data_IF_657849646996
#
_entry.id   IF_657849646996
#
_cell.length_a   1.000
_cell.length_b   1.000
_cell.length_c   1.000
_cell.angle_alpha   90.00
_cell.angle_beta   90.00
_cell.angle_gamma   90.00
#
_symmetry.space_group_name_H-M   'P 1'
#
loop_
_entity.id
_entity.type
_entity.pdbx_description
1 polymer ?
#
# COMPACT_ATOMS: atom_id res chain seq x y z
N UNK A 1 -18.20 -7.22 -4.15
CA UNK A 1 -17.32 -6.72 -2.95
C UNK A 1 -18.31 -5.32 -2.36
N UNK A 2 -19.13 -5.71 -1.38
CA UNK A 2 -20.16 -4.49 -0.56
C UNK A 2 -19.05 -3.59 -0.46
N UNK A 3 -19.63 -2.65 -0.83
CA UNK A 3 -18.71 -1.21 -0.66
C UNK A 3 -18.57 -0.87 0.74
N UNK A 4 -19.51 -1.12 1.44
CA UNK A 4 -20.09 -0.53 3.22
C UNK A 4 -19.03 -1.23 4.06
N UNK A 5 -18.52 -2.20 3.70
CA UNK A 5 -17.98 -2.68 4.56
C UNK A 5 -16.38 -2.76 4.49
N UNK A 6 -15.82 -1.85 3.72
CA UNK A 6 -14.40 -1.33 3.84
C UNK A 6 -14.31 -0.41 4.94
N UNK A 7 -14.79 0.48 5.51
CA UNK A 7 -15.19 1.12 6.84
C UNK A 7 -14.67 0.42 8.37
N UNK A 8 -14.93 -0.36 8.13
CA UNK A 8 -15.02 -1.52 9.57
C UNK A 8 -13.80 -1.45 9.48
N UNK A 9 -13.48 -2.10 10.89
CA UNK A 9 -12.40 -2.87 11.25
C UNK A 9 -12.02 -3.92 11.10
N UNK A 10 -13.13 -4.76 10.71
CA UNK A 10 -13.07 -6.55 10.17
C UNK A 10 -13.18 -6.44 8.57
N UNK A 11 -13.84 -5.22 8.04
CA UNK A 11 -13.24 -4.90 6.17
C UNK A 11 -11.89 -4.45 5.91
N UNK A 12 -11.22 -3.70 7.12
CA UNK A 12 -9.85 -3.59 7.25
C UNK A 12 -9.26 -4.64 7.17
N UNK A 13 -8.92 -5.92 8.03
CA UNK A 13 -8.33 -6.47 8.42
C UNK A 13 -8.93 -7.70 7.23
N UNK A 14 -10.12 -8.05 6.99
CA UNK A 14 -10.30 -8.96 5.45
C UNK A 14 -9.93 -8.40 4.28
N UNK A 15 -9.88 -6.97 3.78
CA UNK A 15 -8.60 -6.87 3.26
C UNK A 15 -7.01 -6.77 3.18
N UNK A 16 -6.57 -6.75 4.46
CA UNK A 16 -5.17 -6.59 4.56
C UNK A 16 -4.91 -8.72 4.24
N UNK A 17 -5.49 -9.73 4.22
CA UNK A 17 -5.88 -11.17 4.24
C UNK A 17 -5.94 -11.58 2.56
N UNK A 18 -6.69 -10.70 1.88
CA UNK A 18 -6.78 -11.14 0.66
C UNK A 18 -5.95 -10.09 -0.53
N UNK A 19 -5.60 -8.97 -0.40
CA UNK A 19 -4.45 -8.43 -1.05
C UNK A 19 -3.18 -9.02 -1.47
N UNK A 20 -2.74 -9.74 -0.29
CA UNK A 20 -1.72 -10.08 -0.73
C UNK A 20 -1.53 -11.39 -1.58
N UNK A 21 -2.81 -12.18 -1.51
CA UNK A 21 -3.01 -13.44 -2.09
C UNK A 21 -3.42 -12.98 -3.32
N UNK A 22 -4.29 -11.97 -3.62
CA UNK A 22 -4.54 -11.12 -4.93
C UNK A 22 -3.06 -11.40 -5.59
N UNK A 23 -2.51 -10.28 -5.36
CA UNK A 23 -1.13 -10.07 -5.71
C UNK A 23 -0.31 -11.31 -5.94
N UNK A 24 0.12 -12.09 -5.50
CA UNK A 24 0.48 -13.79 -5.79
C UNK A 24 0.05 -13.99 -6.72
N UNK A 25 -1.09 -14.54 -6.74
CA UNK A 25 -1.94 -15.10 -8.06
C UNK A 25 -1.82 -14.34 -9.27
N UNK A 26 -1.53 -13.28 -9.15
CA UNK A 26 -1.50 -11.90 -10.29
C UNK A 26 0.20 -12.31 -10.76
N UNK A 27 1.34 -12.15 -9.62
CA UNK A 27 2.31 -12.27 -10.25
C UNK A 27 2.71 -14.22 -10.80
N UNK A 28 1.90 -14.66 -10.24
CA UNK A 28 2.09 -16.30 -11.11
C UNK A 28 1.64 -16.77 -11.92
N UNK A 29 0.65 -15.38 -12.42
CA UNK A 29 0.03 -15.20 -13.82
C UNK A 29 0.73 -14.37 -15.16
N UNK A 30 1.84 -13.49 -14.15
CA UNK A 30 1.89 -12.11 -14.50
C UNK A 30 2.89 -11.89 -15.64
N UNK A 31 3.72 -13.04 -16.33
CA UNK A 31 4.78 -13.31 -17.72
C UNK A 31 5.27 -11.41 -17.20
N UNK A 32 5.45 -10.85 -18.43
CA UNK A 32 6.20 -9.44 -17.97
C UNK A 32 6.28 -8.23 -17.50
N UNK A 33 4.54 -8.89 -16.46
CA UNK A 33 4.65 -8.01 -15.32
C UNK A 33 4.71 -8.29 -14.06
N UNK A 34 5.48 -9.56 -14.25
CA UNK A 34 5.95 -10.21 -13.01
C UNK A 34 6.48 -9.76 -12.39
N UNK A 35 7.58 -8.82 -12.22
CA UNK A 35 8.78 -7.82 -11.84
C UNK A 35 7.98 -7.17 -10.60
N UNK A 36 7.18 -5.91 -11.77
CA UNK A 36 6.53 -4.99 -11.03
C UNK A 36 5.17 -5.49 -9.85
N UNK A 37 4.84 -6.79 -10.26
CA UNK A 37 3.94 -7.34 -9.39
C UNK A 37 4.47 -8.07 -8.23
N UNK A 38 6.03 -8.16 -8.15
CA UNK A 38 6.29 -8.84 -7.43
C UNK A 38 6.83 -7.68 -5.83
N UNK A 39 7.33 -6.31 -6.76
CA UNK A 39 7.56 -5.32 -5.79
C UNK A 39 6.30 -4.96 -4.86
N UNK A 40 5.23 -4.91 -5.96
CA UNK A 40 3.91 -4.75 -5.30
C UNK A 40 3.26 -5.26 -4.22
N UNK A 41 3.99 -6.71 -4.52
CA UNK A 41 3.39 -7.57 -3.42
C UNK A 41 4.65 -7.34 -2.06
N UNK A 42 5.86 -7.06 -2.15
CA UNK A 42 6.72 -7.14 -1.04
C UNK A 42 6.55 -5.98 -0.62
N UNK A 43 6.07 -4.95 -0.76
CA UNK A 43 5.40 -3.54 -0.38
C UNK A 43 4.40 -3.96 0.54
N UNK A 44 2.96 -4.67 0.52
CA UNK A 44 2.04 -4.86 0.83
C UNK A 44 2.41 -5.87 2.03
N UNK A 45 3.41 -6.74 1.83
CA UNK A 45 3.84 -7.23 2.82
C UNK A 45 4.38 -6.66 3.96
N UNK A 46 5.42 -5.92 3.86
CA UNK A 46 6.28 -5.05 4.70
C UNK A 46 4.79 -3.69 5.59
N UNK A 47 4.31 -3.60 4.47
CA UNK A 47 3.32 -2.58 5.39
C UNK A 47 2.25 -3.38 6.21
N UNK A 48 2.04 -4.64 6.28
CA UNK A 48 1.18 -5.55 7.03
C UNK A 48 1.68 -5.21 8.06
N UNK A 49 3.08 -5.64 7.98
CA UNK A 49 3.79 -5.48 9.68
C UNK A 49 3.87 -4.74 10.04
N UNK A 50 3.68 -3.41 9.69
CA UNK A 50 3.70 -2.11 10.83
C UNK A 50 2.16 -1.49 11.01
N UNK A 51 1.93 -1.89 12.64
CA UNK A 51 0.73 -1.55 12.94
C UNK A 51 0.61 0.02 12.33
N UNK A 52 1.02 0.96 12.19
CA UNK A 52 0.45 2.21 11.97
C UNK A 52 0.05 2.42 10.79
N UNK A 53 0.53 1.53 9.57
CA UNK A 53 -0.38 1.32 8.24
C UNK A 53 -1.60 0.12 8.01
N UNK A 54 -1.68 -0.85 9.27
CA UNK A 54 -2.28 -1.81 9.32
C UNK A 54 -3.83 -1.80 9.73
N UNK A 55 -4.15 -0.08 10.29
CA UNK A 55 -5.32 0.05 10.54
C UNK A 55 -6.00 1.42 9.42
N UNK A 56 -5.12 1.11 8.62
CA UNK A 56 -5.61 1.73 7.75
C UNK A 56 -6.21 0.91 6.39
N UNK A 57 -6.75 1.11 5.24
CA UNK A 57 -7.66 0.32 4.37
C UNK A 57 -6.59 0.49 2.83
N UNK A 58 -6.13 -0.75 3.12
CA UNK A 58 -5.10 -0.75 1.73
C UNK A 58 -6.01 -1.15 0.26
N UNK A 59 -5.33 -0.81 -0.40
CA UNK A 59 -5.35 -0.66 -2.13
C UNK A 59 -4.79 -0.56 -2.89
N UNK A 60 -4.64 -0.93 -4.47
CA UNK A 60 -3.64 -0.79 -5.16
C UNK A 60 -4.27 -0.55 -6.15
N UNK A 61 -3.41 0.65 -7.06
CA UNK A 61 -3.81 0.86 -8.87
C UNK A 61 -3.12 1.16 -9.25
N UNK A 62 -2.15 0.61 -10.18
CA UNK A 62 -1.36 0.98 -11.14
C UNK A 62 0.25 0.65 -10.66
N UNK A 63 -0.29 -0.49 -10.29
CA UNK A 63 1.30 -0.90 -9.03
C UNK A 63 1.38 0.34 -8.40
N UNK A 64 0.67 0.73 -7.77
CA UNK A 64 0.99 1.96 -6.76
C UNK A 64 0.17 1.34 -5.49
N UNK A 65 0.68 0.86 -4.38
CA UNK A 65 0.33 0.63 -3.30
C UNK A 65 -0.38 1.95 -2.65
N UNK A 66 -1.35 2.20 -1.81
CA UNK A 66 -2.30 3.25 -1.32
C UNK A 66 -3.37 2.89 -0.35
N UNK A 67 -3.06 4.16 0.44
CA UNK A 67 -4.15 4.22 2.41
C UNK A 67 -5.22 4.65 2.10
N UNK A 68 -6.35 4.64 2.31
CA UNK A 68 -7.62 4.87 2.71
C UNK A 68 -7.66 5.06 4.21
N UNK A 69 -8.41 6.27 4.24
CA UNK A 69 -9.55 6.23 5.83
C UNK A 69 -9.98 5.24 5.89
N UNK A 70 -10.13 4.94 7.92
CA UNK A 70 -11.35 3.91 7.68
C UNK A 70 -12.97 4.33 7.17
N UNK A 71 -13.30 4.58 6.59
CA UNK A 71 -14.50 4.51 5.96
C UNK A 71 -15.13 4.62 4.68
N UNK A 72 -14.28 3.59 3.77
CA UNK A 72 -14.57 3.24 2.48
C UNK A 72 -14.53 3.86 1.64
N UNK A 73 -14.85 5.11 1.93
CA UNK A 73 -14.90 6.30 0.54
C UNK A 73 -12.92 6.24 0.01
N UNK A 74 -12.45 6.23 -0.52
CA UNK A 74 -11.39 6.59 -0.83
C UNK A 74 -11.55 7.97 -1.29
N UNK A 75 -11.35 8.68 0.01
CA UNK A 75 -10.81 10.28 0.07
C UNK A 75 -8.87 10.01 0.31
N UNK A 76 -8.21 10.61 -0.83
CA UNK A 76 -7.27 10.69 -0.48
C UNK A 76 -6.37 10.48 1.18
N UNK A 77 -5.89 9.35 1.43
CA UNK A 77 -5.66 9.48 3.19
C UNK A 77 -4.69 10.17 2.90
N UNK A 78 -4.07 10.99 4.16
CA UNK A 78 -2.79 11.61 4.17
C UNK A 78 -1.85 11.27 4.28
N UNK A 79 -1.78 9.81 3.85
CA UNK A 79 -1.10 8.80 4.27
C UNK A 79 -0.31 8.65 2.76
N UNK A 80 1.70 8.64 2.95
CA UNK A 80 1.91 8.23 1.86
C UNK A 80 1.86 6.87 1.12
N UNK A 81 1.84 7.17 -0.77
CA UNK A 81 1.83 6.10 -1.62
C UNK A 81 3.28 5.45 -1.76
N UNK A 82 3.16 4.05 -2.24
CA UNK A 82 4.38 2.99 -2.48
C UNK A 82 4.01 2.78 -3.63
N UNK A 83 5.27 2.69 -4.55
CA UNK A 83 5.39 1.67 -5.78
C UNK A 83 6.97 1.75 -6.08
N UNK A 84 7.04 0.62 -6.83
CA UNK A 84 7.87 -0.44 -7.10
C UNK A 84 8.94 0.24 -8.50
N UNK A 85 9.68 0.57 -9.05
CA UNK A 85 10.67 1.37 -10.09
C UNK A 85 10.84 0.22 -11.12
N UNK A 86 10.77 -0.29 -12.56
CA UNK A 86 11.48 -0.91 -12.68
C UNK A 86 12.96 -1.44 -12.61
N UNK A 87 13.95 -0.53 -11.88
CA UNK A 87 15.37 -0.92 -11.74
C UNK A 87 15.32 -1.72 -10.24
N UNK A 88 13.94 -1.67 -10.09
CA UNK A 88 13.45 -2.70 -8.65
C UNK A 88 14.11 -2.09 -7.47
N UNK A 89 13.79 -0.73 -7.57
CA UNK A 89 13.75 0.31 -6.44
C UNK A 89 12.39 0.97 -5.70
N UNK A 90 12.15 1.53 -4.50
CA UNK A 90 11.02 1.42 -4.11
C UNK A 90 11.06 3.35 -4.11
N UNK A 91 9.71 3.94 -4.35
CA UNK A 91 8.88 5.22 -4.43
C UNK A 91 8.68 5.47 -3.51
N UNK A 92 8.61 6.60 -2.47
CA UNK A 92 7.27 7.40 -1.52
C UNK A 92 6.90 8.25 -2.84
N UNK A 93 5.77 8.14 -2.68
CA UNK A 93 4.70 9.22 -2.64
C UNK A 93 4.13 10.38 -2.16
N UNK A 94 4.05 11.06 -2.22
CA UNK A 94 3.04 12.20 -1.55
C UNK A 94 1.39 11.37 -1.67
N UNK A 95 0.64 12.19 -0.65
CA UNK A 95 -0.89 11.37 -0.54
C UNK A 95 -1.55 11.78 -1.94
N UNK A 96 -1.37 12.97 -2.49
CA UNK A 96 -1.68 13.20 -3.90
C UNK A 96 -1.02 13.31 -5.08
N UNK A 97 0.04 11.90 -4.83
CA UNK A 97 0.82 11.20 -6.06
C UNK A 97 1.21 12.48 -6.85
N UNK A 98 1.45 13.50 -6.63
CA UNK A 98 2.09 14.50 -7.60
C UNK A 98 3.75 14.58 -7.08
N UNK A 99 4.60 13.81 -6.42
CA UNK A 99 5.57 14.45 -5.64
C UNK A 99 6.56 13.04 -5.14
N UNK A 100 7.52 12.60 -5.75
CA UNK A 100 8.33 11.45 -4.63
C UNK A 100 8.73 12.25 -3.78
N UNK A 101 9.10 11.88 -2.40
CA UNK A 101 9.23 12.07 -1.12
C UNK A 101 10.07 11.52 -0.40
N UNK A 102 10.34 10.50 -1.22
CA UNK A 102 11.72 9.37 -0.85
C UNK A 102 11.84 8.38 -1.68
N UNK A 103 12.67 7.67 -1.53
CA UNK A 103 13.66 6.76 -2.22
C UNK A 103 14.30 5.36 -1.08
N UNK A 104 13.46 4.37 -1.66
CA UNK A 104 14.63 2.91 -0.97
C UNK A 104 15.25 2.30 -1.55
N UNK A 105 15.89 1.49 -1.51
CA UNK A 105 16.36 0.21 -2.17
C UNK A 105 15.52 -1.12 -1.45
N UNK A 106 14.78 -1.21 -0.82
CA UNK A 106 13.98 -2.32 0.41
C UNK A 106 12.43 -1.82 0.33
N UNK A 107 11.36 -2.62 0.01
CA UNK A 107 10.44 -2.42 0.65
C UNK A 107 10.11 -2.16 1.96
N UNK A 108 10.89 -2.90 2.54
CA UNK A 108 10.72 -2.21 4.38
C UNK A 108 11.07 -0.81 4.45
N UNK A 109 12.48 -0.42 3.99
CA UNK A 109 12.62 0.78 4.11
C UNK A 109 11.70 1.98 3.81
N UNK A 110 11.33 1.43 2.15
CA UNK A 110 10.23 2.69 1.86
C UNK A 110 8.72 2.60 2.54
N UNK A 111 8.55 1.54 3.14
CA UNK A 111 7.69 1.27 4.66
C UNK A 111 7.68 1.89 5.37
N UNK A 112 9.21 1.80 6.04
CA UNK A 112 9.54 2.86 6.96
C UNK A 112 9.15 4.18 6.54
N UNK A 113 9.89 4.75 5.98
CA UNK A 113 9.92 6.18 5.05
C UNK A 113 8.44 6.86 5.44
N UNK A 114 7.53 5.86 4.77
CA UNK A 114 6.58 6.25 4.38
C UNK A 114 5.24 6.70 6.15
N UNK A 115 6.00 5.39 6.70
CA UNK A 115 5.43 5.19 8.38
C UNK A 115 6.11 7.10 9.26
N UNK A 116 7.04 7.29 9.03
CA UNK A 116 7.85 8.50 9.67
C UNK A 116 7.42 9.68 8.75
N UNK A 117 6.32 9.77 7.85
CA UNK A 117 5.27 10.74 7.02
C UNK A 117 4.04 10.93 7.34
N UNK A 118 3.48 9.48 8.36
CA UNK A 118 1.93 9.60 8.48
C UNK A 118 2.21 11.05 9.48
N UNK A 119 1.03 11.85 9.15
CA UNK A 119 0.14 12.46 10.16
C UNK A 119 0.66 12.00 11.86
N UNK A 120 0.45 13.27 12.59
CA UNK A 120 -0.04 12.58 13.81
C UNK A 120 -1.23 12.36 14.62
N UNK A 121 -1.61 11.39 15.37
CA UNK A 121 -2.74 10.54 15.63
C UNK A 121 -3.54 11.51 15.82
N UNK A 122 -4.66 12.59 15.23
CA UNK A 122 -5.09 13.27 15.75
C UNK A 122 -5.99 12.93 17.28
N UNK A 123 -6.01 13.83 17.92
CA UNK A 123 -6.19 14.19 18.76
C UNK A 123 -7.57 14.14 19.87
#
# INVERSE_FOLDING_TARGET
MNLQDSGTHAGVEARWQRLPTTWRLMVERGGSQAAAGRGVLALIEAAAAQPELRRLYPFTSHCVLRFGSRGGVPTEADAPALEPTRDGRFRVLSPGLHRVIGEADSAEEAVALAVAQLPPPSA
#
